data_IF_219189656690
#
_entry.id   IF_219189656690
#
_cell.length_a   1.000
_cell.length_b   1.000
_cell.length_c   1.000
_cell.angle_alpha   90.00
_cell.angle_beta   90.00
_cell.angle_gamma   90.00
#
_symmetry.space_group_name_H-M   'P 1'
#
loop_
_entity.id
_entity.type
_entity.pdbx_description
1 polymer ?
#
# COMPACT_ATOMS: atom_id res chain seq x y z
N UNK A 1 1.66 -16.60 2.37
CA UNK A 1 1.78 -15.43 3.66
C UNK A 1 -0.03 -15.56 3.97
N UNK A 2 -0.42 -15.91 5.12
CA UNK A 2 -1.64 -15.22 5.67
C UNK A 2 -2.04 -13.92 5.16
N UNK A 3 -3.31 -13.54 5.19
CA UNK A 3 -3.96 -12.17 5.60
C UNK A 3 -3.26 -11.13 6.39
N UNK A 4 -3.19 -10.08 6.36
CA UNK A 4 -2.90 -9.40 7.24
C UNK A 4 -4.23 -8.16 7.61
N UNK A 5 -4.46 -7.68 8.56
CA UNK A 5 -5.35 -6.57 8.88
C UNK A 5 -4.33 -5.05 9.07
N UNK A 6 -3.35 -4.59 8.51
CA UNK A 6 -2.12 -3.68 8.89
C UNK A 6 -1.13 -3.50 8.04
N UNK A 7 -0.76 -2.46 8.03
CA UNK A 7 0.63 -2.24 7.27
C UNK A 7 1.30 -1.12 8.18
N UNK A 8 2.70 -1.78 7.88
CA UNK A 8 3.81 -0.42 8.75
C UNK A 8 4.37 0.56 7.68
N UNK A 9 3.90 1.90 8.00
CA UNK A 9 4.57 2.68 7.10
C UNK A 9 5.99 2.72 7.01
N UNK A 10 6.65 2.65 5.84
CA UNK A 10 8.22 3.12 6.16
C UNK A 10 8.51 3.88 5.17
N UNK A 11 9.04 5.59 5.75
CA UNK A 11 8.84 6.39 4.44
C UNK A 11 10.85 6.54 4.12
N UNK A 12 10.89 6.73 2.83
CA UNK A 12 12.15 6.48 1.93
C UNK A 12 12.23 7.28 1.24
N UNK A 13 13.21 7.99 0.47
CA UNK A 13 13.03 8.69 -0.42
C UNK A 13 13.21 7.67 -1.83
N UNK A 14 14.15 6.91 -1.83
CA UNK A 14 13.68 6.03 -2.99
C UNK A 14 13.57 4.56 -2.17
N UNK A 15 12.50 4.01 -3.15
CA UNK A 15 11.55 2.64 -2.82
C UNK A 15 12.64 1.91 -3.41
N UNK A 16 12.29 0.24 -2.55
CA UNK A 16 13.21 -0.44 -2.90
C UNK A 16 12.87 -1.15 -3.87
N UNK A 17 13.80 -2.35 -4.61
CA UNK A 17 13.32 -3.19 -5.82
C UNK A 17 12.02 -4.59 -5.25
N UNK A 18 11.48 -5.01 -5.88
CA UNK A 18 10.63 -5.35 -5.77
C UNK A 18 10.65 -7.23 -5.01
N UNK A 19 11.98 -7.81 -5.04
CA UNK A 19 12.46 -8.58 -4.33
C UNK A 19 13.00 -8.26 -2.60
N UNK A 20 12.97 -6.48 -2.40
CA UNK A 20 13.48 -6.30 -1.22
C UNK A 20 12.23 -5.89 -0.34
N UNK A 21 11.35 -6.10 -0.99
CA UNK A 21 9.72 -5.63 -0.21
C UNK A 21 9.69 -6.98 0.72
N UNK A 22 9.33 -6.35 2.16
CA UNK A 22 8.61 -7.05 3.13
C UNK A 22 7.41 -7.25 2.95
N UNK A 23 6.56 -8.37 3.59
CA UNK A 23 5.35 -8.30 3.85
C UNK A 23 4.82 -7.48 5.52
N UNK A 24 3.53 -6.92 5.04
CA UNK A 24 3.33 -6.45 6.05
C UNK A 24 3.86 -5.11 6.27
N UNK A 25 4.54 -3.91 5.28
CA UNK A 25 5.11 -2.83 5.12
C UNK A 25 4.74 -2.73 4.18
N UNK A 26 4.60 -1.12 4.18
CA UNK A 26 4.27 -0.16 2.85
C UNK A 26 5.08 0.62 2.62
N UNK A 27 5.91 0.55 1.73
CA UNK A 27 7.40 1.96 1.58
C UNK A 27 6.63 2.81 1.14
N UNK A 28 7.51 4.59 1.23
CA UNK A 28 6.57 5.39 0.87
C UNK A 28 7.46 6.08 0.25
N UNK A 29 7.68 6.82 -0.83
CA UNK A 29 8.29 7.54 -1.47
C UNK A 29 7.42 8.93 -1.41
N UNK A 30 7.81 10.31 -0.38
CA UNK A 30 6.96 11.42 -0.31
C UNK A 30 7.38 12.40 -1.63
N UNK A 31 8.81 12.04 -2.12
CA UNK A 31 9.24 13.23 -2.99
C UNK A 31 9.13 12.85 -4.50
N UNK A 32 8.25 11.29 -4.77
CA UNK A 32 7.99 10.79 -6.11
C UNK A 32 6.80 10.52 -5.84
N UNK A 33 5.64 10.71 -4.78
CA UNK A 33 4.49 10.43 -4.70
C UNK A 33 4.23 8.94 -5.07
N UNK A 34 4.84 7.96 -4.91
CA UNK A 34 4.19 6.61 -5.37
C UNK A 34 4.71 5.58 -3.60
N UNK A 35 3.55 5.02 -3.57
CA UNK A 35 3.93 3.48 -2.60
C UNK A 35 4.05 1.94 -3.31
N UNK A 36 4.65 1.50 -2.74
CA UNK A 36 4.74 -0.07 -3.03
C UNK A 36 4.53 -1.12 -1.83
N UNK A 37 3.80 -1.79 -1.77
CA UNK A 37 3.25 -3.00 -1.05
C UNK A 37 3.37 -4.56 -1.41
N UNK A 38 3.49 -5.46 -0.71
CA UNK A 38 2.83 -6.51 -1.21
C UNK A 38 1.44 -6.67 -0.84
N UNK A 39 0.92 -7.31 -1.33
CA UNK A 39 -0.83 -7.35 -1.93
C UNK A 39 -0.97 -8.18 -0.41
N UNK A 40 -1.74 -7.22 0.66
CA UNK A 40 -1.90 -7.86 1.91
C UNK A 40 -2.93 -9.31 1.89
N UNK A 41 -3.24 -9.78 1.37
CA UNK A 41 -4.08 -11.10 1.11
C UNK A 41 -3.18 -12.13 1.22
N UNK A 42 -1.96 -11.88 1.15
CA UNK A 42 -0.69 -13.07 0.85
C UNK A 42 -0.41 -13.50 0.42
N UNK A 43 -0.77 -13.19 -1.55
CA UNK A 43 -0.63 -13.92 -2.75
C UNK A 43 0.94 -13.18 -3.42
N UNK A 44 1.85 -12.28 -2.63
CA UNK A 44 2.86 -11.83 -2.84
C UNK A 44 2.67 -10.70 -4.20
N UNK A 45 1.69 -10.56 -4.91
CA UNK A 45 1.88 -9.31 -5.96
C UNK A 45 2.18 -7.98 -5.22
N UNK A 46 3.02 -7.23 -6.09
CA UNK A 46 3.42 -5.80 -5.79
C UNK A 46 2.65 -5.25 -5.93
N UNK A 47 1.45 -4.66 -4.66
CA UNK A 47 0.92 -3.29 -5.10
C UNK A 47 1.66 -1.93 -5.20
N UNK A 48 1.10 -0.94 -6.20
CA UNK A 48 1.85 -0.11 -6.56
C UNK A 48 0.61 1.26 -7.07
N UNK A 49 0.97 2.08 -5.58
CA UNK A 49 -0.20 3.43 -5.68
C UNK A 49 0.98 4.59 -6.06
N UNK A 50 -0.31 5.81 -6.90
CA UNK A 50 1.02 6.78 -6.96
C UNK A 50 -0.18 7.93 -7.03
N UNK A 51 0.60 8.67 -6.16
CA UNK A 51 -0.74 9.97 -5.25
C UNK A 51 -0.17 10.96 -6.25
N UNK A 52 -0.94 12.29 -6.02
CA UNK A 52 -0.84 13.87 -6.07
C UNK A 52 -1.14 13.89 -7.74
N UNK A 53 -2.14 13.15 -8.02
CA UNK A 53 -2.37 12.90 -9.52
C UNK A 53 -3.96 13.25 -9.35
N UNK A 54 -4.32 14.25 -9.86
CA UNK A 54 -5.80 14.51 -10.20
C UNK A 54 -6.88 13.55 -9.96
N UNK A 55 -6.60 11.78 -10.59
CA UNK A 55 -7.21 10.58 -10.37
C UNK A 55 -6.63 9.66 -9.98
N UNK A 56 -5.55 10.25 -9.29
CA UNK A 56 -4.61 9.01 -8.39
C UNK A 56 -5.42 8.70 -7.26
N UNK A 57 -4.67 8.27 -6.31
CA UNK A 57 -4.62 7.48 -5.19
C UNK A 57 -4.74 9.04 -3.95
N UNK A 58 -4.99 9.69 -3.00
CA UNK A 58 -4.57 10.56 -1.85
C UNK A 58 -4.57 9.45 -0.67
N UNK A 59 -2.51 9.78 -0.31
CA UNK A 59 -2.31 9.43 1.38
C UNK A 59 -2.55 10.69 2.06
N UNK A 60 -2.76 10.76 2.79
CA UNK A 60 -2.99 11.00 4.23
C UNK A 60 -2.43 10.67 5.68
N UNK A 61 -1.39 11.40 5.89
CA UNK A 61 -0.46 11.30 7.10
C UNK A 61 -0.64 12.15 8.59
N UNK A 62 -0.74 11.15 9.50
CA UNK A 62 -1.27 11.73 10.91
C UNK A 62 -0.83 11.24 11.89
N UNK A 63 0.08 11.47 12.72
CA UNK A 63 0.79 10.82 13.88
C UNK A 63 1.37 9.60 13.96
N UNK A 64 2.10 9.23 12.69
CA UNK A 64 2.78 8.05 11.90
C UNK A 64 1.72 7.00 11.49
N UNK A 65 0.75 7.72 11.24
CA UNK A 65 -0.55 6.50 10.83
C UNK A 65 -0.93 7.25 9.36
N UNK A 66 -1.29 6.08 8.58
CA UNK A 66 -1.72 6.58 6.85
C UNK A 66 -3.06 6.32 6.68
N UNK A 67 -3.83 6.72 5.72
CA UNK A 67 -4.61 6.73 4.95
C UNK A 67 -4.92 6.99 3.39
N UNK A 68 -5.40 6.27 2.86
CA UNK A 68 -5.36 6.14 1.16
C UNK A 68 -6.65 6.15 0.65
N UNK A 69 -6.99 6.91 -0.05
CA UNK A 69 -8.23 6.71 -1.00
C UNK A 69 -8.03 7.26 -2.06
N UNK A 70 -8.90 6.70 -2.92
CA UNK A 70 -10.10 5.46 -2.70
C UNK A 70 -9.23 4.24 -2.22
N UNK A 71 -10.07 3.40 -2.66
CA UNK A 71 -9.97 1.64 -2.07
C UNK A 71 -8.15 1.36 -2.94
N UNK A 72 -7.91 0.47 -2.80
CA UNK A 72 -6.97 -0.09 -3.78
C UNK A 72 -7.92 -1.70 -4.14
N UNK A 73 -7.99 -1.79 -5.53
CA UNK A 73 -7.94 -2.93 -6.41
C UNK A 73 -6.87 -3.50 -6.91
N UNK A 74 -6.54 -4.65 -6.26
CA UNK A 74 -5.73 -5.10 -6.72
C UNK A 74 -5.68 -6.36 -7.82
N UNK A 75 -5.49 -5.53 -9.11
CA UNK A 75 -6.16 -6.36 -10.22
C UNK A 75 -5.20 -7.46 -10.93
N UNK A 76 -3.60 -7.74 -10.43
CA UNK A 76 -2.82 -9.05 -10.94
C UNK A 76 -3.21 -9.66 -9.73
N UNK A 77 -3.69 -9.75 -8.17
CA UNK A 77 -4.39 -10.34 -7.58
C UNK A 77 -4.97 -11.92 -7.66
N UNK A 78 -4.54 -12.65 -8.03
CA UNK A 78 -5.78 -13.87 -8.32
C UNK A 78 -6.83 -14.28 -7.55
N UNK A 79 -7.00 -13.33 -6.27
CA UNK A 79 -7.89 -13.19 -5.30
C UNK A 79 -8.65 -12.10 -5.53
N UNK A 80 -8.26 -11.14 -6.47
CA UNK A 80 -9.02 -9.91 -6.19
C UNK A 80 -9.18 -8.92 -5.40
N UNK A 81 -8.15 -8.94 -4.63
CA UNK A 81 -8.06 -7.71 -3.67
C UNK A 81 -8.50 -6.61 -3.13
N UNK A 82 -9.33 -6.34 -2.70
CA UNK A 82 -9.91 -5.00 -2.95
C UNK A 82 -10.13 -4.64 -1.16
N UNK A 83 -9.80 -3.32 -1.05
CA UNK A 83 -9.84 -2.88 0.10
C UNK A 83 -9.68 -1.32 0.46
N UNK A 84 -9.67 -0.49 1.63
CA UNK A 84 -8.85 0.59 2.28
C UNK A 84 -8.22 0.41 3.00
N UNK A 85 -7.38 1.12 3.35
CA UNK A 85 -6.38 1.85 4.03
C UNK A 85 -6.54 2.86 4.97
N UNK A 86 -6.98 2.59 6.34
CA UNK A 86 -7.33 3.49 7.02
C UNK A 86 -6.73 3.58 8.50
N UNK A 87 -5.85 4.64 8.84
CA UNK A 87 -4.80 4.27 10.05
C UNK A 87 -4.22 3.52 10.06
N UNK A 88 -3.03 2.75 9.10
CA UNK A 88 -2.45 1.53 8.96
C UNK A 88 -3.34 0.28 8.82
N UNK A 89 -4.47 0.58 9.34
CA UNK A 89 -5.31 -0.73 8.95
C UNK A 89 -6.19 -1.06 7.42
N UNK A 90 -5.98 -2.46 7.06
CA UNK A 90 -7.04 -2.84 5.76
C UNK A 90 -8.21 -3.32 6.39
N UNK A 91 -8.69 -2.47 5.51
CA UNK A 91 -10.56 -2.66 5.73
C UNK A 91 -11.19 -3.30 4.20
N UNK A 92 -11.16 -4.80 4.42
CA UNK A 92 -11.39 -5.54 3.38
C UNK A 92 -13.11 -5.10 2.60
N UNK A 93 -13.07 -5.48 1.61
CA UNK A 93 -13.96 -5.17 0.79
C UNK A 93 -14.73 -6.55 0.65
#
# INVERSE_FOLDING_TARGET
MERINALEPVFLDTLPENDALEYGKIYISRRHGISKHLCPDGCGTVSVLTFGKEDGWKLTESDGRIMVHPSVLETMCPHRAHYYITYNRIQWL
#
